data_IF_786527520520
#
_entry.id   IF_786527520520
#
_cell.length_a   1.000
_cell.length_b   1.000
_cell.length_c   1.000
_cell.angle_alpha   90.00
_cell.angle_beta   90.00
_cell.angle_gamma   90.00
#
_symmetry.space_group_name_H-M   'P 1'
#
loop_
_entity.id
_entity.type
_entity.pdbx_description
1 polymer ?
#
# COMPACT_ATOMS: atom_id res chain seq x y z
N UNK A 1 -4.48 -27.36 -3.97
CA UNK A 1 -3.76 -26.79 -3.28
C UNK A 1 -2.91 -27.48 -1.95
N UNK A 2 -3.78 -26.80 -1.11
CA UNK A 2 -2.97 -27.65 0.11
C UNK A 2 -2.70 -29.08 -0.21
N UNK A 3 -3.44 -29.98 -0.68
CA UNK A 3 -2.78 -31.40 -0.84
C UNK A 3 -2.07 -32.19 -1.54
N UNK A 4 -2.27 -30.65 -2.65
CA UNK A 4 -1.35 -30.85 -3.76
C UNK A 4 0.19 -29.90 -3.60
N UNK A 5 0.35 -29.25 -3.11
CA UNK A 5 1.48 -28.74 -2.15
C UNK A 5 2.02 -29.80 -1.28
N UNK A 6 0.91 -30.79 -0.70
CA UNK A 6 2.10 -31.25 0.89
C UNK A 6 2.11 -32.68 -0.34
N UNK A 7 1.90 -33.18 -1.71
CA UNK A 7 1.94 -34.21 -2.48
C UNK A 7 3.26 -33.53 -3.51
N UNK A 8 3.33 -32.73 -3.35
CA UNK A 8 4.71 -32.08 -4.49
C UNK A 8 6.18 -33.00 -3.90
N UNK A 9 6.86 -32.95 -5.08
CA UNK A 9 7.96 -33.85 -4.93
C UNK A 9 9.38 -33.28 -3.99
N UNK A 10 9.89 -33.57 -3.19
CA UNK A 10 11.52 -33.09 -2.21
C UNK A 10 12.09 -31.74 -3.54
N UNK A 11 11.88 -32.43 -4.96
CA UNK A 11 12.68 -31.28 -5.57
C UNK A 11 11.56 -29.86 -5.72
N UNK A 12 11.13 -29.79 -5.50
CA UNK A 12 10.10 -28.55 -5.66
C UNK A 12 10.11 -27.71 -3.96
N UNK A 13 10.04 -28.61 -3.06
CA UNK A 13 10.78 -28.05 -1.67
C UNK A 13 12.26 -27.20 -1.29
N UNK A 14 12.80 -27.71 -2.35
CA UNK A 14 14.14 -27.29 -2.50
C UNK A 14 13.93 -25.74 -3.15
N UNK A 15 12.94 -24.82 -3.50
CA UNK A 15 13.27 -23.85 -3.54
C UNK A 15 12.96 -22.95 -2.54
N UNK A 16 13.19 -22.80 -1.26
CA UNK A 16 12.95 -22.00 -0.19
C UNK A 16 11.73 -22.77 0.87
N UNK A 17 11.63 -21.72 1.99
CA UNK A 17 10.40 -22.08 3.02
C UNK A 17 9.14 -21.32 2.22
N UNK A 18 7.62 -21.89 2.38
CA UNK A 18 6.88 -20.96 1.98
C UNK A 18 6.09 -20.77 3.02
N UNK A 19 5.14 -19.84 2.97
CA UNK A 19 4.41 -19.29 3.85
C UNK A 19 3.57 -20.64 4.14
N UNK A 20 2.36 -21.16 3.55
CA UNK A 20 2.12 -22.31 3.52
C UNK A 20 2.98 -23.49 4.44
N UNK A 21 4.01 -23.79 4.18
CA UNK A 21 5.20 -24.49 4.56
C UNK A 21 5.22 -24.06 6.52
N UNK A 22 5.11 -22.67 6.69
CA UNK A 22 5.71 -21.97 8.10
C UNK A 22 4.12 -22.31 8.86
N UNK A 23 2.91 -22.30 8.12
CA UNK A 23 1.50 -22.64 9.02
C UNK A 23 1.87 -23.99 8.92
N UNK A 24 1.97 -24.96 8.47
CA UNK A 24 1.96 -26.31 8.98
C UNK A 24 2.48 -26.61 9.81
N UNK A 25 3.71 -26.07 9.38
CA UNK A 25 4.72 -26.80 10.92
C UNK A 25 4.35 -25.56 12.23
N UNK A 26 3.97 -24.85 12.14
CA UNK A 26 3.35 -24.46 13.17
C UNK A 26 2.01 -25.58 13.95
N UNK A 27 1.05 -25.69 12.99
CA UNK A 27 -0.31 -26.90 13.47
C UNK A 27 0.63 -27.96 13.52
N UNK A 28 1.85 -28.43 13.68
CA UNK A 28 2.32 -29.57 13.51
C UNK A 28 3.30 -29.82 15.01
N UNK A 29 3.83 -28.60 15.34
CA UNK A 29 4.46 -27.91 16.65
C UNK A 29 3.83 -27.35 17.71
N UNK A 30 2.82 -26.74 17.78
CA UNK A 30 1.78 -26.56 18.70
C UNK A 30 1.04 -26.99 19.21
N UNK A 31 1.55 -27.99 19.87
CA UNK A 31 0.87 -29.13 21.00
C UNK A 31 0.76 -28.57 22.19
N UNK A 32 0.74 -26.92 22.47
CA UNK A 32 0.77 -26.59 23.47
C UNK A 32 0.27 -25.50 24.12
N UNK A 33 -0.15 -24.66 22.97
CA UNK A 33 -1.19 -23.60 23.13
C UNK A 33 -2.34 -23.63 23.79
N UNK A 34 -3.18 -22.97 23.97
CA UNK A 34 -4.40 -22.82 24.19
C UNK A 34 -4.95 -22.28 23.21
N UNK A 35 -4.76 -22.79 21.47
CA UNK A 35 -5.19 -22.13 20.12
C UNK A 35 -4.87 -23.41 19.16
N UNK A 36 -5.70 -24.01 18.69
CA UNK A 36 -5.01 -25.00 17.75
C UNK A 36 -5.31 -24.34 16.46
N UNK A 37 -4.50 -24.39 15.84
CA UNK A 37 -4.84 -24.06 14.19
C UNK A 37 -4.87 -25.12 13.33
N UNK A 38 -6.54 -24.51 13.10
CA UNK A 38 -7.16 -25.50 12.41
C UNK A 38 -6.91 -25.42 10.81
N UNK A 39 -7.21 -26.29 9.87
CA UNK A 39 -6.78 -26.15 8.24
C UNK A 39 -8.04 -25.21 7.78
N UNK A 40 -9.10 -25.22 8.49
CA UNK A 40 -9.98 -23.93 7.62
C UNK A 40 -9.42 -22.25 8.10
N UNK A 41 -8.44 -22.16 9.40
CA UNK A 41 -7.71 -20.96 9.58
C UNK A 41 -6.22 -20.77 8.95
N UNK A 42 -5.76 -22.11 8.38
CA UNK A 42 -4.45 -21.93 7.30
C UNK A 42 -5.31 -21.63 6.36
N UNK A 43 -6.29 -22.04 5.60
CA UNK A 43 -7.42 -21.70 4.26
C UNK A 43 -7.83 -20.43 4.35
N UNK A 44 -8.19 -19.67 5.28
CA UNK A 44 -8.58 -18.61 5.83
C UNK A 44 -7.44 -17.55 5.91
N UNK A 45 -6.69 -17.57 6.23
CA UNK A 45 -5.40 -16.77 6.26
C UNK A 45 -4.64 -16.62 4.97
N UNK A 46 -4.33 -18.08 4.13
CA UNK A 46 -3.95 -17.77 3.30
C UNK A 46 -4.37 -17.02 1.84
N UNK A 47 -6.19 -17.57 1.89
CA UNK A 47 -6.88 -16.75 1.08
C UNK A 47 -6.76 -14.51 1.47
N UNK A 48 -7.13 -14.71 3.08
CA UNK A 48 -7.17 -13.31 3.22
C UNK A 48 -5.33 -12.60 2.42
N UNK A 49 -4.40 -13.51 3.05
CA UNK A 49 -3.12 -12.50 2.47
C UNK A 49 -3.27 -12.07 1.08
N UNK A 50 -3.66 -13.27 0.24
CA UNK A 50 -3.40 -13.19 -1.74
C UNK A 50 -4.74 -12.08 -1.73
N UNK A 51 -5.86 -12.14 -1.08
CA UNK A 51 -6.66 -10.86 -1.28
C UNK A 51 -6.26 -9.43 -1.39
N UNK A 52 -5.87 -9.03 0.30
CA UNK A 52 -5.69 -8.21 0.70
C UNK A 52 -4.09 -7.20 0.17
N UNK A 53 -3.60 -8.34 -0.14
CA UNK A 53 -2.15 -8.22 -0.68
C UNK A 53 -2.20 -7.68 -2.12
N UNK A 54 -3.05 -8.69 -2.50
CA UNK A 54 -2.86 -8.77 -4.31
C UNK A 54 -3.56 -6.66 -4.75
N UNK A 55 -4.82 -6.63 -4.30
CA UNK A 55 -5.61 -5.70 -4.47
C UNK A 55 -4.74 -4.35 -4.39
N UNK A 56 -4.18 -4.50 -2.71
CA UNK A 56 -3.93 -3.11 -2.32
C UNK A 56 -2.37 -3.02 -3.54
N UNK A 57 -1.56 -3.61 -3.91
CA UNK A 57 -0.08 -3.34 -4.33
C UNK A 57 -0.36 -3.58 -5.59
N UNK A 58 -1.72 -4.06 -6.25
CA UNK A 58 -2.42 -3.09 -7.80
C UNK A 58 -2.17 -2.06 -7.65
N UNK A 59 -3.10 -1.52 -6.72
CA UNK A 59 -3.66 0.03 -6.49
C UNK A 59 -2.27 0.93 -6.42
N UNK A 60 -1.01 0.17 -6.12
CA UNK A 60 0.00 1.14 -5.45
C UNK A 60 0.77 1.20 -7.25
N UNK A 61 0.93 0.17 -7.58
CA UNK A 61 1.69 -0.15 -9.29
C UNK A 61 0.68 0.92 -10.12
N UNK A 62 -0.64 1.19 -10.01
CA UNK A 62 -1.26 1.53 -11.13
C UNK A 62 -1.17 3.20 -10.73
N UNK A 63 -1.28 3.76 -9.49
CA UNK A 63 -0.70 5.48 -9.14
C UNK A 63 0.55 5.21 -9.07
N UNK A 64 1.47 4.81 -9.09
CA UNK A 64 3.14 4.88 -9.33
C UNK A 64 3.05 4.96 -11.00
N UNK A 65 2.83 4.46 -11.39
CA UNK A 65 3.10 4.39 -13.03
C UNK A 65 2.34 5.54 -13.47
N UNK A 66 1.09 5.80 -13.02
CA UNK A 66 -0.21 6.74 -13.36
C UNK A 66 0.66 8.45 -13.15
N UNK A 67 1.36 8.14 -11.59
CA UNK A 67 2.31 9.17 -11.53
C UNK A 67 3.46 9.51 -12.34
N UNK A 68 4.35 8.60 -12.68
CA UNK A 68 5.33 8.84 -13.20
C UNK A 68 5.35 9.34 -14.70
N UNK A 69 4.34 8.32 -15.29
CA UNK A 69 3.80 8.64 -16.87
C UNK A 69 3.62 10.40 -17.24
N UNK A 70 2.68 11.14 -15.93
CA UNK A 70 2.24 11.95 -16.03
C UNK A 70 3.69 13.06 -15.32
N UNK A 71 4.68 12.92 -15.65
CA UNK A 71 5.74 13.59 -14.63
C UNK A 71 7.22 13.37 -15.46
N UNK A 72 7.71 13.31 -16.97
CA UNK A 72 8.40 13.10 -17.42
C UNK A 72 9.93 13.08 -17.15
N UNK A 73 9.77 14.22 -16.05
CA UNK A 73 11.34 14.35 -15.33
C UNK A 73 11.15 13.30 -14.43
N UNK A 74 10.47 13.37 -13.40
CA UNK A 74 10.53 12.22 -12.58
C UNK A 74 10.74 10.67 -13.15
N UNK A 75 10.30 10.55 -14.33
CA UNK A 75 10.42 9.29 -15.10
C UNK A 75 11.72 8.85 -15.66
N UNK A 76 12.39 10.23 -16.01
CA UNK A 76 14.01 10.37 -16.65
C UNK A 76 14.47 9.95 -15.18
N UNK A 77 14.38 9.88 -14.37
CA UNK A 77 15.26 9.86 -13.17
C UNK A 77 14.84 8.24 -12.61
N UNK A 78 14.00 7.79 -12.57
CA UNK A 78 13.38 6.66 -12.44
C UNK A 78 14.35 5.65 -13.14
N UNK A 79 14.22 5.36 -14.47
CA UNK A 79 14.35 4.94 -15.80
C UNK A 79 16.02 5.06 -15.82
N UNK A 80 16.84 5.99 -15.23
CA UNK A 80 18.22 6.09 -14.83
C UNK A 80 19.11 5.38 -13.96
N UNK A 81 17.94 5.29 -12.83
CA UNK A 81 18.55 4.34 -11.72
C UNK A 81 17.91 2.70 -12.36
N UNK A 82 16.94 2.70 -12.46
CA UNK A 82 16.52 1.27 -12.80
C UNK A 82 17.41 0.63 -13.86
N UNK A 83 18.00 1.56 -14.87
CA UNK A 83 18.94 0.86 -15.94
C UNK A 83 20.29 0.69 -15.03
N UNK A 84 21.10 1.45 -14.71
CA UNK A 84 22.27 0.98 -13.80
C UNK A 84 22.09 0.29 -12.75
N UNK A 85 21.03 -0.30 -12.14
CA UNK A 85 20.88 -1.07 -10.75
C UNK A 85 19.88 -2.36 -11.03
N UNK A 86 20.61 -3.47 -11.19
CA UNK A 86 21.92 -4.07 -11.59
C UNK A 86 22.03 -3.81 -12.87
N UNK A 87 23.70 -3.02 -12.87
CA UNK A 87 23.88 -2.68 -14.50
C UNK A 87 24.66 -3.98 -15.49
N UNK A 88 23.96 -4.29 -16.56
CA UNK A 88 24.13 -4.82 -17.13
C UNK A 88 23.91 -6.78 -16.88
N UNK A 89 22.70 -6.86 -15.92
CA UNK A 89 22.40 -7.93 -15.31
C UNK A 89 20.55 -8.01 -15.84
N UNK A 90 20.46 -9.48 -16.06
CA UNK A 90 19.03 -9.43 -16.38
C UNK A 90 18.13 -9.87 -15.46
N UNK A 91 18.71 -10.18 -14.34
CA UNK A 91 18.00 -10.70 -13.19
C UNK A 91 17.93 -9.40 -11.87
N UNK A 92 17.05 -9.27 -10.97
CA UNK A 92 17.67 -8.38 -9.65
C UNK A 92 17.35 -9.20 -8.42
N UNK A 93 18.06 -8.83 -7.82
CA UNK A 93 18.21 -9.58 -6.13
C UNK A 93 17.94 -8.40 -5.47
N UNK A 94 17.44 -8.94 -4.32
CA UNK A 94 17.19 -7.97 -2.87
C UNK A 94 18.58 -6.97 -2.56
N UNK A 95 19.44 -7.04 -2.85
CA UNK A 95 20.50 -6.33 -2.70
C UNK A 95 20.53 -5.27 -3.65
N UNK A 96 20.17 -5.54 -5.21
CA UNK A 96 20.06 -4.03 -6.10
C UNK A 96 19.04 -3.40 -5.37
N UNK A 97 17.91 -3.81 -5.14
CA UNK A 97 16.41 -3.15 -4.65
C UNK A 97 16.80 -2.11 -3.71
N UNK A 98 17.82 -2.69 -2.82
CA UNK A 98 17.99 -1.90 -1.36
C UNK A 98 18.71 -0.81 -1.92
N UNK A 99 19.10 -0.62 -3.31
CA UNK A 99 20.28 0.31 -3.76
C UNK A 99 19.00 1.57 -4.56
N UNK A 100 17.91 1.14 -4.92
CA UNK A 100 17.32 2.04 -5.67
C UNK A 100 16.22 3.00 -5.20
N UNK A 101 17.08 4.36 -4.31
CA UNK A 101 16.74 4.86 -3.54
C UNK A 101 15.33 5.46 -3.96
N UNK A 102 15.47 6.18 -5.14
CA UNK A 102 15.07 7.40 -6.01
C UNK A 102 13.46 6.33 -6.77
N UNK A 103 13.74 5.11 -6.86
CA UNK A 103 12.45 4.27 -6.60
C UNK A 103 11.73 4.16 -5.35
N UNK A 104 11.98 3.82 -4.86
CA UNK A 104 11.33 4.05 -3.43
C UNK A 104 11.02 5.22 -2.78
N UNK A 105 11.54 6.02 -3.03
CA UNK A 105 10.88 7.44 -3.05
C UNK A 105 10.17 7.91 -3.93
N UNK A 106 10.14 7.57 -4.92
CA UNK A 106 8.42 7.01 -6.46
C UNK A 106 7.61 6.93 -5.67
N UNK A 107 7.94 5.18 -4.97
CA UNK A 107 6.66 4.81 -4.50
C UNK A 107 5.96 5.44 -3.44
N UNK A 108 6.88 5.45 -2.16
CA UNK A 108 6.63 6.40 -0.83
C UNK A 108 5.77 7.63 -1.39
N UNK A 109 5.78 8.36 -2.31
CA UNK A 109 5.42 10.01 -2.71
C UNK A 109 3.49 9.66 -3.36
N UNK A 110 4.38 8.02 -4.53
CA UNK A 110 2.88 7.66 -4.87
C UNK A 110 1.69 6.88 -3.91
N UNK A 111 2.10 6.64 -2.47
CA UNK A 111 1.52 6.27 -1.49
C UNK A 111 1.13 7.28 -0.55
N UNK A 112 1.73 8.55 -0.54
CA UNK A 112 1.68 9.91 0.03
C UNK A 112 0.30 10.12 -0.88
N UNK A 113 0.35 10.42 -2.00
CA UNK A 113 -0.85 11.04 -3.16
C UNK A 113 -2.13 10.07 -3.35
N UNK A 114 -1.39 8.92 -2.95
CA UNK A 114 -2.79 7.78 -3.79
C UNK A 114 -2.70 6.42 -2.61
N UNK A 115 -3.04 6.91 -1.49
CA UNK A 115 -2.94 5.30 -0.44
C UNK A 115 -4.16 4.74 -0.95
N UNK A 116 -3.63 3.27 -1.27
CA UNK A 116 -4.78 2.32 -1.20
C UNK A 116 -5.89 2.49 -0.53
N UNK A 117 -6.12 2.37 0.86
CA UNK A 117 -7.11 2.67 1.77
C UNK A 117 -6.87 4.44 2.25
N UNK A 118 -7.64 5.22 1.63
CA UNK A 118 -7.66 6.33 2.01
C UNK A 118 -8.11 6.96 2.81
N UNK A 119 -9.17 6.10 3.94
CA UNK A 119 -9.63 6.03 4.97
C UNK A 119 -9.13 4.40 5.59
N UNK A 120 -8.29 4.81 7.12
CA UNK A 120 -7.69 3.85 7.58
C UNK A 120 -9.20 2.73 8.25
N UNK A 121 -8.99 1.73 7.95
CA UNK A 121 -9.58 0.45 8.56
C UNK A 121 -10.47 0.78 10.12
N UNK A 122 -11.78 0.72 10.13
CA UNK A 122 -12.07 1.52 11.47
C UNK A 122 -11.65 1.00 12.60
N UNK A 123 -12.20 1.48 14.06
CA UNK A 123 -11.95 1.37 15.17
C UNK A 123 -12.97 1.51 15.75
N UNK A 124 -13.54 0.69 16.42
CA UNK A 124 -14.52 0.85 17.65
C UNK A 124 -13.73 1.12 18.73
N UNK A 125 -14.22 1.89 19.78
CA UNK A 125 -14.01 2.59 21.39
C UNK A 125 -14.25 1.11 22.02
N UNK A 126 -13.91 0.68 22.87
CA UNK A 126 -13.91 -0.53 23.92
C UNK A 126 -14.55 -0.18 24.80
N UNK A 127 -14.37 1.37 25.61
CA UNK A 127 -14.47 1.96 26.35
C UNK A 127 -14.44 3.77 26.27
N UNK A 128 -15.27 4.29 27.06
CA UNK A 128 -15.19 5.64 26.98
C UNK A 128 -13.69 6.26 27.13
N UNK A 129 -13.04 7.13 26.02
CA UNK A 129 -11.94 8.00 26.23
C UNK A 129 -11.83 9.26 25.92
N UNK A 130 -10.41 9.97 26.38
CA UNK A 130 -10.45 11.21 25.86
C UNK A 130 -9.08 11.43 24.97
N UNK A 131 -9.41 11.68 23.62
CA UNK A 131 -8.60 12.20 22.57
C UNK A 131 -8.27 13.82 22.26
N UNK A 132 -7.03 14.52 22.81
CA UNK A 132 -7.02 15.84 22.59
C UNK A 132 -8.57 16.75 23.18
N UNK A 133 -8.12 15.88 24.26
CA UNK A 133 -9.62 16.90 24.85
C UNK A 133 -10.99 16.80 25.05
N UNK A 134 -11.13 16.06 23.47
CA UNK A 134 -12.41 15.32 23.19
C UNK A 134 -13.17 14.02 23.78
N UNK A 135 -14.13 13.80 24.62
CA UNK A 135 -14.66 12.86 25.12
C UNK A 135 -14.96 11.73 23.90
N UNK A 136 -14.83 10.43 23.69
CA UNK A 136 -15.22 9.62 23.19
C UNK A 136 -15.56 8.47 23.56
N UNK A 137 -16.86 8.29 23.77
CA UNK A 137 -17.80 7.29 23.90
C UNK A 137 -17.51 5.96 23.30
N UNK A 138 -17.80 4.74 24.84
CA UNK A 138 -17.63 3.48 23.67
C UNK A 138 -18.90 3.19 22.63
N UNK A 139 -18.17 2.59 22.11
CA UNK A 139 -18.85 1.79 20.60
C UNK A 139 -18.91 3.12 20.09
N UNK A 140 -18.22 4.29 19.96
CA UNK A 140 -17.71 5.31 18.87
C UNK A 140 -16.32 4.41 17.91
N UNK A 141 -17.02 4.62 16.60
CA UNK A 141 -16.44 4.20 15.57
C UNK A 141 -15.60 5.30 15.00
N UNK A 142 -14.23 5.28 15.13
CA UNK A 142 -12.62 5.98 14.65
C UNK A 142 -12.38 5.90 13.49
N UNK A 143 -11.92 6.87 12.18
CA UNK A 143 -12.01 6.57 10.92
C UNK A 143 -10.25 7.18 10.47
N UNK A 144 -9.13 7.06 10.54
CA UNK A 144 -8.34 8.07 10.08
C UNK A 144 -8.08 8.05 8.96
N UNK A 145 -7.88 9.73 8.79
CA UNK A 145 -7.82 10.15 6.78
C UNK A 145 -6.31 10.03 6.78
N UNK A 146 -5.55 8.90 6.30
CA UNK A 146 -4.16 8.63 5.75
C UNK A 146 -4.49 9.70 4.47
N UNK A 147 -5.30 9.79 3.97
CA UNK A 147 -5.32 10.52 1.92
C UNK A 147 -4.97 12.12 2.87
N UNK A 148 -5.85 12.58 3.65
CA UNK A 148 -5.48 14.00 3.87
C UNK A 148 -4.22 14.58 5.10
N UNK A 149 -4.34 13.36 5.96
CA UNK A 149 -2.96 13.76 6.38
C UNK A 149 -1.65 13.31 5.40
N UNK A 150 -1.57 12.80 4.36
CA UNK A 150 -0.48 12.47 3.51
C UNK A 150 -0.82 14.06 2.42
N UNK A 151 -1.55 14.82 2.62
CA UNK A 151 -1.98 15.98 1.77
C UNK A 151 -1.55 17.29 2.73
N UNK A 152 -1.86 17.10 4.19
CA UNK A 152 -1.77 18.33 4.98
C UNK A 152 -0.45 19.57 4.56
N UNK A 153 -0.85 20.91 4.19
CA UNK A 153 -0.04 21.89 4.06
C UNK A 153 0.50 22.22 5.20
N UNK A 154 0.46 21.77 6.59
CA UNK A 154 0.92 22.13 7.84
C UNK A 154 2.50 20.73 8.11
N UNK A 155 2.08 20.12 7.39
CA UNK A 155 3.07 18.55 7.43
C UNK A 155 4.15 18.88 6.00
N UNK A 156 3.33 18.85 4.56
CA UNK A 156 3.96 18.57 3.77
C UNK A 156 4.02 20.30 2.43
N UNK A 157 5.15 20.26 2.32
CA UNK A 157 5.38 21.14 1.28
C UNK A 157 5.21 20.97 -0.14
N UNK A 158 4.10 21.78 -0.36
CA UNK A 158 3.79 21.41 -2.67
C UNK A 158 3.05 20.92 -1.70
N UNK A 159 2.03 20.49 -1.01
CA UNK A 159 1.13 18.90 -0.45
C UNK A 159 0.48 18.34 -1.65
N UNK A 160 0.09 19.08 -2.72
CA UNK A 160 -0.86 18.41 -4.23
C UNK A 160 0.43 17.74 -4.70
N UNK A 161 1.61 18.13 -4.99
CA UNK A 161 2.59 17.82 -6.12
C UNK A 161 3.36 16.68 -6.03
N UNK A 162 3.21 15.96 -6.97
CA UNK A 162 4.22 14.58 -6.82
C UNK A 162 6.20 14.76 -6.42
N UNK A 163 6.43 15.33 -6.07
CA UNK A 163 7.73 15.45 -5.59
C UNK A 163 8.43 14.25 -4.76
N UNK A 164 8.72 12.99 -5.23
CA UNK A 164 9.46 12.48 -4.43
C UNK A 164 10.92 12.65 -3.96
N UNK A 165 11.29 13.51 -4.37
CA UNK A 165 13.09 14.07 -3.83
C UNK A 165 12.91 14.35 -2.39
N UNK A 166 11.56 14.65 -2.22
CA UNK A 166 11.52 14.97 -0.64
C UNK A 166 11.71 13.57 0.19
N UNK A 167 11.34 12.56 -0.25
CA UNK A 167 12.22 11.52 0.27
C UNK A 167 13.39 10.95 0.75
N UNK A 168 13.83 11.49 -0.54
CA UNK A 168 15.47 11.39 -1.04
C UNK A 168 16.15 12.13 0.34
N UNK A 169 15.59 13.17 0.95
CA UNK A 169 16.14 14.22 1.68
C UNK A 169 15.75 13.91 3.27
N UNK A 170 14.62 13.28 3.44
CA UNK A 170 14.01 12.85 5.04
C UNK A 170 14.18 11.65 5.30
N UNK A 171 13.91 11.72 6.61
CA UNK A 171 14.12 10.43 7.58
C UNK A 171 12.92 9.66 7.98
N UNK A 172 11.65 10.64 6.90
CA UNK A 172 10.09 9.72 7.41
C UNK A 172 10.33 8.31 6.89
N UNK A 173 10.40 7.37 7.49
CA UNK A 173 10.14 5.77 7.30
C UNK A 173 8.15 5.92 7.01
N UNK A 174 8.10 4.14 6.61
CA UNK A 174 6.67 4.39 6.93
C UNK A 174 6.13 2.84 7.82
N UNK A 175 7.60 3.22 8.49
CA UNK A 175 7.18 2.09 9.63
C UNK A 175 5.83 2.28 10.77
N UNK A 176 5.44 3.44 10.67
CA UNK A 176 3.81 4.51 11.27
C UNK A 176 4.48 5.09 12.87
N UNK A 177 6.20 5.18 12.77
CA UNK A 177 6.34 6.25 14.25
C UNK A 177 6.17 7.93 13.43
N UNK A 178 6.10 8.15 11.98
CA UNK A 178 5.91 9.16 11.51
C UNK A 178 4.77 9.43 11.07
N UNK A 179 3.69 10.19 12.03
CA UNK A 179 2.40 10.27 11.32
C UNK A 179 1.67 10.84 10.30
N UNK A 180 2.51 11.56 10.17
CA UNK A 180 2.36 12.81 9.00
C UNK A 180 2.22 11.58 7.32
N UNK A 181 2.97 10.47 7.72
CA UNK A 181 2.71 9.44 6.30
C UNK A 181 2.55 7.68 7.11
N UNK A 182 1.50 7.40 7.09
CA UNK A 182 1.05 5.80 7.86
C UNK A 182 0.39 5.31 6.61
N UNK A 183 1.04 4.96 4.90
CA UNK A 183 0.62 4.08 4.28
C UNK A 183 -0.20 2.98 4.67
N UNK A 184 0.62 2.38 5.74
CA UNK A 184 -0.03 0.93 6.17
C UNK A 184 -0.34 1.21 7.79
N UNK A 185 -0.84 2.22 8.02
CA UNK A 185 -1.26 2.56 9.47
C UNK A 185 -0.12 2.60 10.64
N UNK A 186 -0.05 2.55 11.86
CA UNK A 186 0.44 2.35 13.03
C UNK A 186 -0.31 1.66 13.99
N UNK A 187 0.30 1.12 15.03
CA UNK A 187 0.74 0.57 16.05
C UNK A 187 0.38 -0.98 15.68
N UNK A 188 -0.49 -1.68 16.90
CA UNK A 188 -0.85 -3.12 16.65
C UNK A 188 -1.70 -3.50 16.04
N UNK A 189 -2.42 -2.58 15.18
CA UNK A 189 -3.00 -3.07 13.63
C UNK A 189 -2.26 -2.84 12.56
N UNK A 190 -1.17 -2.12 12.36
CA UNK A 190 -0.34 -1.91 11.57
C UNK A 190 -0.55 -2.67 10.29
N UNK A 191 -0.22 -2.58 9.03
CA UNK A 191 -0.24 -3.62 7.96
C UNK A 191 0.48 -4.73 8.44
N UNK A 192 0.13 -6.14 8.32
CA UNK A 192 0.89 -7.25 8.61
C UNK A 192 1.86 -7.34 7.12
N UNK A 193 1.61 -7.03 6.21
CA UNK A 193 2.32 -6.86 4.81
C UNK A 193 3.47 -6.52 4.74
N UNK A 194 3.55 -5.06 5.02
CA UNK A 194 4.49 -4.05 5.24
C UNK A 194 6.03 -4.19 5.05
N UNK A 195 6.51 -5.47 5.24
CA UNK A 195 7.88 -6.13 4.94
C UNK A 195 7.91 -6.50 3.56
N UNK A 196 6.28 -6.90 3.04
CA UNK A 196 6.76 -7.56 1.74
C UNK A 196 6.35 -6.73 0.54
N UNK A 197 5.15 -6.06 0.82
CA UNK A 197 4.08 -5.06 -0.34
C UNK A 197 5.22 -4.20 -0.84
N UNK A 198 6.27 -3.10 -0.18
CA UNK A 198 7.18 -2.62 -0.48
C UNK A 198 8.72 -2.79 -2.25
N UNK A 199 9.38 -4.25 -1.14
CA UNK A 199 9.83 -4.94 -1.88
C UNK A 199 9.13 -5.91 -3.06
N UNK A 200 7.64 -6.30 -3.03
CA UNK A 200 7.39 -6.95 -4.32
C UNK A 200 6.42 -5.73 -5.39
N UNK A 201 6.32 -4.36 -5.29
CA UNK A 201 6.44 -3.78 -5.87
C UNK A 201 7.50 -2.68 -6.56
N UNK A 202 8.70 -2.65 -5.86
CA UNK A 202 9.74 -2.39 -6.12
C UNK A 202 10.59 -3.18 -7.77
N UNK A 203 10.76 -4.83 -6.93
CA UNK A 203 10.74 -5.95 -8.21
C UNK A 203 9.80 -5.67 -9.23
N UNK A 204 8.42 -5.52 -9.36
CA UNK A 204 7.49 -5.61 -10.56
C UNK A 204 7.45 -4.28 -11.71
N UNK A 205 8.18 -3.02 -10.56
CA UNK A 205 8.26 -1.90 -11.20
C UNK A 205 9.70 -2.52 -12.22
N UNK A 206 10.91 -2.84 -11.67
CA UNK A 206 11.93 -3.22 -12.33
C UNK A 206 11.95 -4.15 -12.93
N UNK A 207 11.20 -5.36 -13.04
CA UNK A 207 10.79 -6.04 -13.93
C UNK A 207 10.05 -5.58 -15.42
N UNK A 208 9.05 -4.41 -14.70
CA UNK A 208 8.27 -3.95 -15.91
C UNK A 208 9.07 -2.64 -16.75
N UNK A 209 10.32 -2.56 -16.46
CA UNK A 209 11.31 -1.51 -16.75
C UNK A 209 11.22 -1.48 -18.67
N UNK A 210 11.43 -2.54 -19.18
CA UNK A 210 11.12 -2.49 -20.73
C UNK A 210 9.88 -1.90 -20.93
N UNK A 211 8.98 -2.09 -20.24
CA UNK A 211 7.77 -0.90 -20.36
C UNK A 211 7.88 0.36 -20.28
N UNK A 212 8.19 0.50 -19.23
CA UNK A 212 8.70 1.93 -19.21
C UNK A 212 9.79 2.75 -20.10
N UNK A 213 10.35 2.14 -20.78
CA UNK A 213 11.22 2.57 -21.80
C UNK A 213 10.70 3.02 -23.31
N UNK A 214 8.86 2.89 -23.36
CA UNK A 214 8.20 2.89 -24.65
C UNK A 214 7.84 4.32 -24.66
N UNK A 215 8.07 5.27 -25.31
CA UNK A 215 7.31 6.46 -25.35
C UNK A 215 6.00 6.38 -26.10
N UNK A 216 5.77 5.32 -26.35
CA UNK A 216 4.28 4.32 -26.66
C UNK A 216 3.33 4.49 -25.63
N UNK A 217 2.42 5.49 -25.54
CA UNK A 217 0.89 5.33 -24.19
C UNK A 217 1.08 3.97 -24.17
N UNK A 218 0.98 3.45 -22.84
CA UNK A 218 0.58 1.80 -22.34
C UNK A 218 -1.42 1.92 -22.72
N UNK A 219 -1.21 1.58 -24.46
CA UNK A 219 -2.21 1.14 -25.03
C UNK A 219 -1.94 -0.31 -25.17
N UNK A 220 -2.08 -1.15 -23.78
CA UNK A 220 -2.82 -2.51 -23.79
C UNK A 220 -3.46 -2.76 -24.64
N UNK A 221 -4.10 -3.65 -25.93
CA UNK A 221 -4.90 -3.54 -26.81
C UNK A 221 -5.57 -4.71 -25.83
N UNK A 222 -6.31 -4.41 -25.09
CA UNK A 222 -7.27 -5.20 -24.08
C UNK A 222 -8.50 -4.36 -24.15
N UNK A 223 -9.24 -4.89 -24.73
CA UNK A 223 -10.96 -4.48 -24.39
C UNK A 223 -11.34 -5.24 -23.35
N UNK A 224 -10.36 -6.35 -22.55
CA UNK A 224 -11.09 -6.36 -21.29
C UNK A 224 -10.70 -5.56 -20.50
N UNK A 225 -9.54 -4.36 -20.23
CA UNK A 225 -9.22 -3.82 -19.62
C UNK A 225 -9.61 -2.56 -19.51
N UNK A 226 -10.58 -2.27 -20.45
CA UNK A 226 -11.07 -1.19 -20.55
C UNK A 226 -12.45 -0.79 -19.80
N UNK A 227 -13.16 -2.12 -19.60
CA UNK A 227 -14.49 -2.45 -18.85
C UNK A 227 -13.85 -1.94 -17.46
N UNK A 228 -12.67 -2.90 -16.88
CA UNK A 228 -12.48 -3.23 -15.71
C UNK A 228 -12.12 -1.99 -15.52
N UNK A 229 -10.81 -0.60 -15.84
CA UNK A 229 -10.64 0.54 -15.74
C UNK A 229 -11.41 1.27 -15.80
N UNK A 230 -12.74 1.28 -16.58
CA UNK A 230 -14.06 2.38 -16.72
C UNK A 230 -14.51 2.26 -15.63
N UNK A 231 -15.34 0.69 -15.14
CA UNK A 231 -15.72 0.09 -14.36
C UNK A 231 -15.10 0.36 -12.72
N UNK A 232 -13.45 0.41 -12.64
CA UNK A 232 -12.82 0.57 -11.41
C UNK A 232 -12.88 1.87 -11.07
N UNK A 233 -12.14 2.73 -11.82
CA UNK A 233 -12.36 4.32 -12.32
C UNK A 233 -13.88 4.89 -11.38
N UNK A 234 -14.75 4.16 -12.04
CA UNK A 234 -16.05 4.77 -11.80
C UNK A 234 -16.77 4.54 -10.54
N UNK A 235 -16.26 2.88 -9.61
CA UNK A 235 -16.13 2.45 -8.32
C UNK A 235 -15.54 3.89 -7.25
N UNK A 236 -14.42 4.26 -7.89
CA UNK A 236 -13.75 4.77 -7.35
C UNK A 236 -14.16 6.34 -7.37
N UNK A 237 -14.75 6.71 -8.61
CA UNK A 237 -15.13 8.44 -8.96
C UNK A 237 -16.73 8.07 -8.03
N UNK A 238 -17.37 6.91 -7.83
CA UNK A 238 -18.66 6.59 -7.07
C UNK A 238 -18.60 6.84 -5.77
N UNK A 239 -17.30 6.48 -5.07
CA UNK A 239 -16.61 6.59 -3.68
C UNK A 239 -16.40 8.02 -3.40
N UNK A 240 -15.48 8.68 -4.33
CA UNK A 240 -15.17 10.45 -4.60
C UNK A 240 -16.79 11.09 -4.59
N UNK A 241 -17.39 10.73 -5.48
CA UNK A 241 -18.69 11.78 -5.47
C UNK A 241 -19.68 11.71 -4.32
N UNK A 242 -19.71 10.51 -3.59
CA UNK A 242 -19.84 10.30 -2.14
C UNK A 242 -19.67 11.14 -1.38
N UNK A 243 -18.09 11.06 -1.44
CA UNK A 243 -17.36 11.71 -0.47
C UNK A 243 -17.61 13.34 -0.60
N UNK A 244 -17.26 13.67 -1.78
CA UNK A 244 -18.08 14.79 -2.36
C UNK A 244 -19.58 15.49 -1.92
N UNK A 245 -20.18 14.71 -2.12
CA UNK A 245 -21.63 14.62 -1.63
C UNK A 245 -21.72 15.19 0.02
N UNK A 246 -21.31 14.46 1.10
CA UNK A 246 -20.79 14.87 2.37
C UNK A 246 -20.51 16.03 2.63
N UNK A 247 -19.84 16.64 1.42
CA UNK A 247 -19.73 18.17 2.07
C UNK A 247 -20.67 19.64 1.92
N UNK A 248 -22.13 18.79 1.10
CA UNK A 248 -23.02 19.67 1.56
C UNK A 248 -23.76 19.54 2.86
N UNK A 249 -23.55 18.37 3.51
CA UNK A 249 -24.43 18.04 5.26
C UNK A 249 -23.20 18.80 5.82
N UNK A 250 -21.95 19.07 5.66
CA UNK A 250 -21.28 19.94 7.08
C UNK A 250 -21.12 21.47 6.02
N UNK A 251 -22.05 22.43 5.65
CA UNK A 251 -21.70 23.24 5.35
C UNK A 251 -22.84 24.20 6.03
N UNK A 252 -22.72 24.42 7.63
CA UNK A 252 -23.48 25.85 7.63
C UNK A 252 -22.99 25.84 9.44
N UNK A 253 -21.43 25.82 9.75
CA UNK A 253 -21.14 26.50 10.87
C UNK A 253 -19.86 27.73 10.57
N UNK A 254 -19.65 28.02 9.86
CA UNK A 254 -19.35 29.60 9.62
C UNK A 254 -19.48 30.44 10.57
N UNK A 255 -19.32 30.71 11.83
CA UNK A 255 -19.01 32.10 12.65
C UNK A 255 -19.01 31.36 13.93
N UNK A 256 -18.43 31.40 14.98
CA UNK A 256 -17.83 31.43 16.25
C UNK A 256 -16.47 31.10 16.64
N UNK A 257 -16.02 31.82 15.76
CA UNK A 257 -14.29 32.13 16.35
C UNK A 257 -13.80 33.47 16.11
N UNK A 258 -14.35 34.48 16.57
CA UNK A 258 -13.77 36.03 16.70
C UNK A 258 -14.16 36.48 17.91
N UNK A 259 -13.62 35.93 19.51
CA UNK A 259 -13.99 36.82 20.75
C UNK A 259 -13.73 36.01 22.08
N UNK A 260 -12.42 35.72 22.89
CA UNK A 260 -12.65 34.79 23.67
C UNK A 260 -10.46 35.05 23.77
#
# INVERSE_FOLDING_TARGET
MIEEHISSSEKERSKGISFLDVLLNIQENDSSSDFHLTKEHIKANLLIMIATGTETSFAVLDWTMAKIIRNPSQMRKTQAEIREIPKGEATVREEHLSKMLYLKAVIKESLRLNPPVPLLLPRECIQDCQINGYEIPKTTRVLINAWAIGRDPENWESSEEFKPERFMKCSIDDKGNHFEFIPFGSGRRMCAGMQFAPTSIELTLWSSRHGLESRRPFFFPCRFCASQWGNRLRHVSIFFHALKADRTVYGDHHNLFLDG
#
